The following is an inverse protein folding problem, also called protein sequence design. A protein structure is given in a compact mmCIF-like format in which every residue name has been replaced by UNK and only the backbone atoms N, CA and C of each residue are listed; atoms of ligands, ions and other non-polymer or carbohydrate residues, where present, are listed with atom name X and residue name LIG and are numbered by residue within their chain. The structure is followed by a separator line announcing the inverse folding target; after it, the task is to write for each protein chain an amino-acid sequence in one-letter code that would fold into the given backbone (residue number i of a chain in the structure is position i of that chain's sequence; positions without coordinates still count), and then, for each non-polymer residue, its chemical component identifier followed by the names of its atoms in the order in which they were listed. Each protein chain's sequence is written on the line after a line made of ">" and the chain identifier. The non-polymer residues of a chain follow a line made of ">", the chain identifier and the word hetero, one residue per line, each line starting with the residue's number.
data_IF_897024768026
#
_entry.id   IF_897024768026
#
_cell.length_a   1.000
_cell.length_b   1.000
_cell.length_c   1.000
_cell.angle_alpha   90.00
_cell.angle_beta   90.00
_cell.angle_gamma   90.00
#
_symmetry.space_group_name_H-M   'P 1'
#
loop_
_entity.id
_entity.type
_entity.pdbx_description
1 polymer ?
#
# COMPACT_ATOMS: atom_id res chain seq x y z
N UNK A 1 -2.12 9.48 5.27
CA UNK A 1 -3.24 8.50 5.75
C UNK A 1 -2.90 7.32 5.53
N UNK A 2 -3.13 6.47 6.21
CA UNK A 2 -2.99 4.64 5.65
C UNK A 2 -4.14 3.71 5.68
N UNK A 3 -4.04 2.82 4.67
CA UNK A 3 -5.71 2.62 4.66
C UNK A 3 -5.18 0.84 4.29
N UNK A 4 -5.54 0.09 5.15
CA UNK A 4 -5.19 -1.58 4.87
C UNK A 4 -6.72 -2.08 4.80
N UNK A 5 -6.70 -2.64 3.68
CA UNK A 5 -7.93 -3.46 3.14
C UNK A 5 -7.63 -4.87 2.12
N UNK A 6 -8.51 -5.75 2.45
CA UNK A 6 -8.44 -7.09 1.65
C UNK A 6 -6.70 -8.07 2.58
N UNK A 7 -7.29 -7.87 3.98
CA UNK A 7 -6.40 -9.09 4.19
C UNK A 7 -6.85 -10.51 4.32
N UNK A 8 -5.41 -11.14 4.46
CA UNK A 8 -5.49 -12.62 3.83
C UNK A 8 -4.28 -13.19 5.00
N UNK A 9 -4.58 -14.02 5.61
CA UNK A 9 -3.20 -14.83 6.02
C UNK A 9 -3.41 -17.01 5.37
N UNK A 10 -2.69 -16.92 4.95
CA UNK A 10 -2.39 -18.38 4.56
C UNK A 10 -1.22 -19.04 4.69
N UNK A 11 -1.43 -20.53 5.18
CA UNK A 11 0.44 -21.38 5.19
C UNK A 11 0.06 -21.90 6.57
N UNK A 12 -0.58 -21.79 7.38
CA UNK A 12 -0.29 -22.01 8.40
C UNK A 12 -0.54 -24.03 8.44
N UNK A 13 -1.06 -24.78 8.15
CA UNK A 13 -0.72 -25.92 7.94
C UNK A 13 0.68 -26.58 7.50
N UNK A 14 1.47 -25.63 6.39
CA UNK A 14 2.69 -25.83 5.62
C UNK A 14 3.61 -25.53 6.65
N UNK A 15 3.12 -24.37 7.65
CA UNK A 15 4.26 -24.28 8.38
C UNK A 15 4.18 -24.88 9.74
N UNK A 16 3.11 -25.64 10.17
CA UNK A 16 3.12 -26.38 10.83
C UNK A 16 3.91 -27.52 10.31
N UNK A 17 3.90 -28.55 9.50
CA UNK A 17 4.28 -29.03 8.73
C UNK A 17 5.66 -29.38 9.08
N UNK A 18 6.54 -28.01 8.26
CA UNK A 18 7.55 -27.50 8.41
C UNK A 18 8.55 -27.77 9.71
N UNK A 19 7.86 -26.96 10.90
CA UNK A 19 8.45 -26.92 11.99
C UNK A 19 8.50 -28.18 12.57
N UNK A 20 7.91 -29.31 12.28
CA UNK A 20 7.99 -30.13 13.17
C UNK A 20 9.07 -31.58 12.22
N UNK A 21 9.47 -31.28 10.84
CA UNK A 21 10.15 -31.81 10.26
C UNK A 21 11.41 -31.80 10.90
N UNK A 22 12.17 -31.38 11.66
CA UNK A 22 13.45 -31.42 12.07
C UNK A 22 13.83 -32.81 12.88
N UNK A 23 12.23 -32.95 14.11
CA UNK A 23 12.34 -33.98 14.57
C UNK A 23 10.85 -35.29 14.40
N UNK A 24 11.14 -35.41 13.33
CA UNK A 24 9.50 -36.08 12.66
C UNK A 24 8.61 -36.45 13.52
N UNK A 25 8.19 -35.28 14.17
CA UNK A 25 7.70 -35.52 15.13
C UNK A 25 6.12 -35.24 14.73
N UNK A 26 5.25 -35.03 13.38
CA UNK A 26 4.15 -35.02 12.94
C UNK A 26 2.94 -35.15 13.51
N UNK A 27 2.89 -37.08 14.02
CA UNK A 27 2.18 -37.32 14.68
C UNK A 27 1.97 -36.47 16.19
N UNK A 28 1.92 -35.75 16.27
CA UNK A 28 2.38 -34.56 17.46
C UNK A 28 1.70 -33.25 17.36
N UNK A 29 0.96 -33.14 16.08
CA UNK A 29 0.20 -31.72 15.83
C UNK A 29 -0.81 -32.22 16.23
N UNK A 30 -1.40 -31.04 16.77
CA UNK A 30 -2.53 -30.87 17.36
C UNK A 30 -3.91 -29.86 16.43
N UNK A 31 -3.52 -29.01 15.32
CA UNK A 31 -3.80 -28.06 14.42
C UNK A 31 -4.78 -29.08 13.33
N UNK A 32 -6.12 -28.31 13.16
CA UNK A 32 -6.90 -28.66 12.48
C UNK A 32 -7.95 -27.53 11.41
N UNK A 33 -8.58 -28.03 10.87
CA UNK A 33 -9.47 -26.85 10.27
C UNK A 33 -10.97 -27.37 10.59
N UNK A 34 -11.83 -26.18 11.34
CA UNK A 34 -13.21 -26.12 11.99
C UNK A 34 -14.21 -25.89 10.29
N UNK A 35 -14.86 -26.57 10.43
CA UNK A 35 -15.74 -26.25 9.58
C UNK A 35 -17.11 -25.34 10.15
N UNK A 36 -16.73 -23.92 10.11
CA UNK A 36 -17.75 -23.05 10.81
C UNK A 36 -19.14 -23.94 10.08
N UNK A 37 -20.17 -24.90 11.06
CA UNK A 37 -21.45 -25.23 11.23
C UNK A 37 -22.50 -23.94 10.66
N UNK A 38 -23.12 -23.31 9.07
CA UNK A 38 -24.14 -22.65 8.68
C UNK A 38 -25.00 -23.93 9.16
N UNK A 39 -25.59 -24.28 10.04
CA UNK A 39 -26.87 -24.95 9.62
C UNK A 39 -27.43 -26.11 8.42
N UNK A 40 -28.37 -27.10 8.84
CA UNK A 40 -28.76 -27.96 8.27
C UNK A 40 -29.09 -27.62 6.56
N UNK A 41 -29.39 -26.48 6.34
CA UNK A 41 -30.10 -26.33 5.13
C UNK A 41 -29.40 -25.80 3.90
N UNK A 42 -28.04 -25.79 4.14
CA UNK A 42 -26.77 -25.54 3.04
C UNK A 42 -25.98 -26.39 2.54
N UNK A 43 -26.46 -27.55 2.37
CA UNK A 43 -25.73 -29.34 2.10
C UNK A 43 -25.25 -28.94 0.35
N UNK A 44 -25.26 -27.83 0.08
CA UNK A 44 -24.87 -27.75 -1.59
C UNK A 44 -23.91 -26.53 -1.72
N UNK A 45 -22.87 -26.88 -2.04
CA UNK A 45 -21.57 -25.96 -2.24
C UNK A 45 -20.89 -25.75 -0.80
N UNK A 46 -20.27 -26.23 -0.54
CA UNK A 46 -18.73 -25.72 0.57
C UNK A 46 -17.93 -24.67 0.25
N UNK A 47 -18.53 -23.56 0.27
CA UNK A 47 -17.65 -22.00 0.22
C UNK A 47 -15.98 -22.52 0.94
N UNK A 48 -15.09 -22.33 0.39
CA UNK A 48 -13.83 -22.64 1.05
C UNK A 48 -13.80 -21.71 1.99
N UNK A 49 -14.58 -20.36 1.97
CA UNK A 49 -14.44 -19.09 3.24
C UNK A 49 -14.88 -19.38 4.46
N UNK A 50 -15.37 -20.07 4.46
CA UNK A 50 -16.39 -21.12 5.83
C UNK A 50 -15.53 -21.84 6.81
N UNK A 51 -14.13 -21.70 6.58
CA UNK A 51 -12.92 -22.95 7.20
C UNK A 51 -12.73 -21.86 8.24
N UNK A 52 -11.82 -21.91 9.25
CA UNK A 52 -11.20 -21.88 10.49
C UNK A 52 -10.07 -22.44 10.53
N UNK A 53 -8.51 -22.18 10.42
CA UNK A 53 -7.70 -22.59 10.90
C UNK A 53 -7.46 -22.80 12.37
N UNK A 54 -7.42 -23.73 12.78
CA UNK A 54 -7.26 -23.94 14.57
C UNK A 54 -5.83 -24.31 15.03
N UNK A 55 -5.14 -23.84 15.15
CA UNK A 55 -3.92 -24.17 16.23
C UNK A 55 -3.88 -24.71 17.54
N UNK A 56 -3.81 -26.23 17.31
CA UNK A 56 -3.63 -26.92 18.71
C UNK A 56 -2.60 -26.19 19.59
N UNK A 57 -3.03 -26.96 20.79
CA UNK A 57 -1.69 -26.17 21.99
C UNK A 57 -0.27 -26.74 21.93
N UNK A 58 -0.27 -28.25 21.39
CA UNK A 58 0.92 -28.58 21.28
C UNK A 58 1.70 -27.71 19.91
N UNK A 59 0.82 -27.22 19.37
CA UNK A 59 1.84 -26.66 18.05
C UNK A 59 2.11 -25.18 18.19
N UNK A 60 0.78 -24.63 19.26
CA UNK A 60 1.34 -23.37 19.76
C UNK A 60 2.49 -23.19 20.48
N UNK A 61 2.70 -24.30 21.14
CA UNK A 61 3.86 -24.30 22.51
C UNK A 61 4.78 -24.56 21.67
N UNK A 62 5.11 -25.29 20.56
CA UNK A 62 6.46 -25.65 19.64
C UNK A 62 6.51 -24.27 18.52
N UNK A 63 5.66 -23.34 18.39
CA UNK A 63 5.05 -22.39 17.90
C UNK A 63 6.65 -20.71 18.31
N UNK A 64 5.98 -21.23 19.97
CA UNK A 64 5.81 -20.15 20.69
C UNK A 64 8.01 -20.15 21.12
N UNK A 65 7.94 -21.60 21.24
CA UNK A 65 9.88 -22.11 21.43
C UNK A 65 10.40 -21.81 20.52
N UNK A 66 10.42 -22.19 19.45
CA UNK A 66 11.24 -21.85 18.10
C UNK A 66 11.06 -19.99 17.50
N UNK A 67 9.99 -19.43 17.86
CA UNK A 67 10.06 -18.45 17.75
C UNK A 67 10.93 -17.45 18.81
N UNK A 68 11.02 -17.64 19.61
CA UNK A 68 12.07 -17.17 20.97
C UNK A 68 13.37 -17.94 20.86
N UNK A 69 13.89 -18.80 20.18
CA UNK A 69 14.69 -19.82 19.93
C UNK A 69 15.90 -18.76 18.60
N UNK A 70 15.70 -17.80 18.55
CA UNK A 70 15.75 -16.76 17.14
C UNK A 70 15.68 -17.82 15.63
N UNK A 71 16.70 -16.27 15.26
CA UNK A 71 16.07 -16.42 13.64
C UNK A 71 15.98 -17.88 12.83
N UNK A 72 17.16 -19.19 13.01
CA UNK A 72 17.63 -19.99 12.56
C UNK A 72 16.45 -20.89 13.09
N UNK A 73 15.81 -20.44 14.23
CA UNK A 73 14.97 -22.08 14.69
C UNK A 73 13.18 -21.38 14.09
N UNK A 74 13.08 -19.86 13.87
CA UNK A 74 11.63 -19.14 13.48
C UNK A 74 11.23 -19.35 12.12
N UNK A 75 12.34 -19.94 10.83
CA UNK A 75 11.62 -20.22 9.46
C UNK A 75 10.62 -20.59 9.32
N UNK A 76 9.65 -21.46 10.28
CA UNK A 76 8.66 -21.84 10.00
C UNK A 76 7.32 -19.96 9.90
N UNK A 77 7.48 -19.24 10.36
CA UNK A 77 6.86 -17.76 10.20
C UNK A 77 7.13 -17.53 9.10
N UNK A 78 7.98 -17.84 7.77
CA UNK A 78 8.44 -17.34 6.58
C UNK A 78 7.39 -18.28 5.58
N UNK A 79 7.07 -19.33 6.46
CA UNK A 79 5.78 -20.33 5.60
C UNK A 79 4.39 -19.60 5.72
N UNK A 80 4.31 -18.99 6.78
CA UNK A 80 3.23 -17.98 7.01
C UNK A 80 2.83 -16.75 5.99
N UNK A 81 2.31 -16.31 5.12
CA UNK A 81 2.19 -15.81 3.97
C UNK A 81 0.96 -14.65 4.28
N UNK A 82 1.35 -13.78 4.27
CA UNK A 82 0.10 -12.54 4.20
C UNK A 82 -0.20 -11.87 3.22
N UNK A 83 -1.00 -11.98 2.43
CA UNK A 83 -1.60 -10.46 1.70
C UNK A 83 -2.09 -9.37 1.95
N UNK A 84 -2.20 -8.44 1.69
CA UNK A 84 -2.29 -6.60 2.26
C UNK A 84 -2.72 -6.09 0.82
N UNK A 85 -3.76 -5.21 0.72
CA UNK A 85 -4.11 -4.19 -0.02
C UNK A 85 -3.89 -2.62 0.88
N UNK A 86 -2.70 -2.10 0.43
CA UNK A 86 -2.42 -0.89 1.45
C UNK A 86 -2.26 0.37 0.35
N UNK A 87 -3.02 1.73 0.84
CA UNK A 87 -3.34 2.49 0.34
C UNK A 87 -2.54 3.95 1.06
N UNK A 88 -0.80 3.93 0.76
CA UNK A 88 -0.54 5.18 1.78
C UNK A 88 0.66 5.95 1.33
N UNK A 89 0.99 7.08 1.47
CA UNK A 89 1.78 8.01 1.06
C UNK A 89 3.21 7.68 0.07
N UNK A 90 3.24 8.16 -0.63
CA UNK A 90 4.76 7.57 -1.73
C UNK A 90 5.99 7.95 -0.44
N UNK A 91 6.37 9.05 0.68
CA UNK A 91 6.76 8.92 1.50
C UNK A 91 7.20 8.25 2.23
N UNK A 92 6.06 7.08 2.90
CA UNK A 92 5.89 6.15 3.73
C UNK A 92 6.53 4.69 2.97
N UNK A 93 5.93 4.50 1.23
CA UNK A 93 6.68 3.69 0.68
C UNK A 93 8.01 3.39 0.49
N UNK A 94 8.57 4.63 0.55
CA UNK A 94 9.86 4.83 0.45
C UNK A 94 10.76 4.19 1.75
N UNK A 95 9.96 4.25 2.95
CA UNK A 95 10.46 3.20 4.16
C UNK A 95 10.09 2.35 3.60
N UNK A 96 9.03 1.45 3.43
CA UNK A 96 8.65 0.34 3.60
C UNK A 96 9.54 -0.56 2.63
N UNK A 97 9.83 -0.01 1.55
CA UNK A 97 10.64 -0.36 0.09
C UNK A 97 11.92 -0.81 1.01
N UNK A 98 12.25 -0.93 1.93
CA UNK A 98 13.45 -1.02 2.52
C UNK A 98 13.18 -2.58 2.86
N UNK A 99 12.36 -2.99 3.24
CA UNK A 99 11.77 -4.40 3.59
C UNK A 99 11.73 -5.87 2.26
N UNK A 100 12.51 -5.50 1.33
CA UNK A 100 12.60 -6.39 0.23
C UNK A 100 12.97 -7.57 0.46
N UNK A 101 13.34 -8.46 1.91
CA UNK A 101 13.26 -9.82 1.46
C UNK A 101 12.26 -10.31 2.22
N UNK A 102 11.50 -11.24 1.36
CA UNK A 102 10.81 -11.61 1.93
C UNK A 102 9.17 -10.80 1.72
N UNK A 103 9.31 -9.91 0.86
CA UNK A 103 8.33 -9.20 0.97
C UNK A 103 8.28 -8.80 -1.06
N UNK A 104 6.86 -8.61 -1.69
CA UNK A 104 6.40 -8.90 -3.21
C UNK A 104 5.21 -7.22 -2.85
N UNK A 105 5.87 -6.42 -3.52
CA UNK A 105 4.69 -5.28 -3.97
C UNK A 105 3.87 -5.04 -5.15
N UNK A 106 3.08 -5.31 -5.65
CA UNK A 106 2.36 -4.56 -6.93
C UNK A 106 1.81 -3.45 -6.89
N UNK A 107 2.05 -2.24 -7.43
CA UNK A 107 1.53 -1.09 -7.40
C UNK A 107 0.98 -0.25 -8.37
N UNK A 108 -0.43 0.33 -7.91
CA UNK A 108 -1.20 1.10 -8.97
C UNK A 108 0.06 1.84 -10.03
N UNK A 109 -0.04 1.85 -11.20
CA UNK A 109 0.77 3.09 -11.89
C UNK A 109 0.38 3.95 -11.95
N UNK A 110 1.45 4.90 -11.31
CA UNK A 110 1.43 6.57 -11.30
C UNK A 110 1.93 6.97 -12.75
N UNK A 111 2.52 6.38 -13.28
CA UNK A 111 3.29 6.55 -14.66
C UNK A 111 2.11 6.53 -16.07
N UNK A 112 1.91 5.59 -15.61
CA UNK A 112 0.79 5.09 -17.36
C UNK A 112 -0.78 5.82 -17.04
N UNK A 113 -1.47 5.71 -15.54
CA UNK A 113 -2.41 5.90 -15.32
C UNK A 113 -2.91 7.79 -14.28
N UNK A 114 -1.61 8.27 -14.05
CA UNK A 114 -1.80 9.61 -13.35
C UNK A 114 -3.05 10.57 -14.25
N UNK A 115 -3.50 10.64 -15.06
CA UNK A 115 -4.50 11.18 -16.31
C UNK A 115 -5.97 10.61 -16.06
N UNK A 116 -6.00 9.42 -15.34
CA UNK A 116 -7.54 8.50 -15.55
C UNK A 116 -8.08 9.18 -14.51
N UNK A 117 -7.79 10.07 -13.37
CA UNK A 117 -8.89 10.40 -12.40
C UNK A 117 -8.44 12.01 -12.17
N UNK A 118 -9.28 12.55 -11.76
CA UNK A 118 -9.46 13.89 -11.21
C UNK A 118 -7.93 13.98 -9.67
N UNK A 119 -7.05 14.76 -9.85
CA UNK A 119 -6.84 14.82 -8.27
C UNK A 119 -7.91 15.63 -7.49
N UNK A 120 -7.90 15.45 -6.55
CA UNK A 120 -9.02 15.48 -5.06
C UNK A 120 -8.05 15.98 -3.78
N UNK A 121 -7.93 16.12 -2.82
CA UNK A 121 -7.67 16.92 -2.01
C UNK A 121 -7.42 14.98 -0.74
N UNK A 122 -8.45 14.52 -1.45
CA UNK A 122 -8.21 12.54 -0.86
C UNK A 122 -7.12 12.20 -1.21
N UNK A 123 -6.37 12.17 -2.31
CA UNK A 123 -5.75 11.31 -3.09
C UNK A 123 -3.84 11.90 -2.64
N UNK A 124 -4.20 12.87 -1.44
CA UNK A 124 -2.95 13.07 -0.61
C UNK A 124 -3.00 12.80 0.87
N UNK A 125 -2.12 12.44 1.23
CA UNK A 125 -1.85 12.60 2.94
C UNK A 125 -2.01 13.92 3.67
N UNK A 126 -2.28 14.82 4.29
CA UNK A 126 -2.61 15.94 4.29
C UNK A 126 -2.90 16.18 5.98
N UNK A 127 -2.96 15.49 6.65
CA UNK A 127 -3.82 15.60 8.13
C UNK A 127 -2.69 16.42 8.79
N UNK A 128 -1.81 16.40 8.82
CA UNK A 128 -0.71 17.10 9.48
C UNK A 128 -0.24 18.84 9.29
N UNK A 129 -1.35 18.91 7.92
CA UNK A 129 -0.48 20.21 7.18
C UNK A 129 -1.17 21.12 7.99
N UNK A 130 -0.55 22.81 8.28
CA UNK A 130 -1.14 23.77 8.96
C UNK A 130 -2.11 23.98 7.91
N UNK A 131 -3.14 24.63 8.23
CA UNK A 131 -4.44 25.28 8.11
C UNK A 131 -4.20 27.16 7.98
N UNK A 132 -3.66 27.68 9.43
CA UNK A 132 -3.29 28.85 9.23
C UNK A 132 -2.28 29.26 8.71
N UNK A 133 -2.77 30.78 7.81
CA UNK A 133 -1.95 31.27 6.49
C UNK A 133 -0.58 32.03 7.68
N UNK A 134 0.17 31.34 7.73
CA UNK A 134 1.91 31.53 8.22
C UNK A 134 2.67 31.94 7.13
N UNK A 135 2.36 31.60 5.58
CA UNK A 135 3.53 31.64 5.14
C UNK A 135 3.41 32.95 4.37
N UNK A 136 4.36 33.73 4.05
CA UNK A 136 4.01 34.84 3.07
C UNK A 136 4.80 34.77 1.66
N UNK A 137 4.31 35.11 0.43
CA UNK A 137 4.70 35.29 -0.73
C UNK A 137 4.79 37.04 -1.04
N UNK A 138 5.67 37.95 -1.32
CA UNK A 138 5.94 38.85 -1.39
C UNK A 138 5.79 39.41 -2.71
N UNK A 139 5.62 38.68 -4.29
CA UNK A 139 5.40 39.01 -5.31
C UNK A 139 3.93 38.94 -5.48
N UNK A 140 3.41 39.67 -6.85
CA UNK A 140 3.38 41.26 -6.89
C UNK A 140 2.77 42.19 -5.66
N UNK A 141 2.57 41.07 -4.69
CA UNK A 141 1.63 42.06 -3.64
C UNK A 141 1.70 40.80 -2.39
N UNK A 142 1.73 41.50 -1.05
CA UNK A 142 2.19 40.46 0.12
C UNK A 142 0.89 39.23 -0.27
N UNK A 143 1.22 38.25 0.04
CA UNK A 143 -0.09 37.38 0.39
C UNK A 143 0.06 36.23 1.18
N UNK A 144 -0.63 35.97 2.36
CA UNK A 144 -0.45 35.01 3.41
C UNK A 144 -1.62 33.40 2.97
N UNK A 145 -0.65 32.48 3.21
CA UNK A 145 -1.44 30.66 2.57
C UNK A 145 -0.54 30.04 3.80
N UNK A 146 -1.49 29.18 3.38
CA UNK A 146 -1.56 28.37 4.68
C UNK A 146 -0.41 26.45 3.87
N UNK A 147 0.00 25.49 4.40
CA UNK A 147 0.65 24.60 4.10
C UNK A 147 -0.41 23.79 3.39
N UNK A 148 -1.61 23.77 3.94
CA UNK A 148 -2.68 23.21 3.45
C UNK A 148 -2.82 24.14 1.90
N UNK A 149 -3.16 25.17 2.02
CA UNK A 149 -3.31 26.15 0.64
C UNK A 149 -2.42 25.43 -0.37
N UNK A 150 -1.38 25.14 0.01
CA UNK A 150 -0.24 24.87 -1.10
C UNK A 150 -0.41 23.57 -1.67
N UNK A 151 -0.59 23.03 -1.09
CA UNK A 151 -1.29 21.93 -1.41
C UNK A 151 -2.34 21.94 -2.06
N UNK A 152 -3.32 22.57 -1.70
CA UNK A 152 -4.41 23.24 -2.96
C UNK A 152 -4.56 23.56 -4.37
N UNK A 153 -3.22 24.68 -4.23
CA UNK A 153 -2.78 24.91 -5.20
C UNK A 153 -2.16 23.59 -6.80
N UNK A 154 -1.62 23.44 -6.01
CA UNK A 154 -0.98 21.88 -6.46
C UNK A 154 -1.57 20.94 -7.31
N UNK A 155 -2.65 21.34 -6.11
CA UNK A 155 -3.84 19.91 -7.00
C UNK A 155 -4.52 20.49 -7.94
N UNK A 156 -4.87 21.29 -8.10
CA UNK A 156 -5.08 22.53 -9.25
C UNK A 156 -4.12 22.51 -10.31
N UNK A 157 -3.14 22.55 -10.20
CA UNK A 157 -1.57 22.83 -11.02
C UNK A 157 -1.97 21.38 -11.90
N UNK A 158 -1.85 20.34 -11.35
CA UNK A 158 -2.05 19.01 -11.62
C UNK A 158 -3.05 18.76 -12.62
N UNK A 159 -4.04 19.35 -11.98
CA UNK A 159 -5.53 19.07 -12.71
C UNK A 159 -5.21 20.12 -14.10
N UNK A 160 -4.92 21.15 -14.09
CA UNK A 160 -4.55 21.90 -15.34
C UNK A 160 -3.84 21.33 -16.75
N UNK A 161 -2.76 20.53 -16.13
CA UNK A 161 -2.23 19.56 -16.91
C UNK A 161 -2.74 18.13 -17.18
N UNK A 162 -3.20 17.61 -16.10
CA UNK A 162 -4.39 16.61 -16.70
C UNK A 162 -5.28 17.16 -17.91
N UNK A 163 -6.35 17.81 -17.48
CA UNK A 163 -7.00 18.49 -18.51
C UNK A 163 -6.14 18.59 -19.91
N UNK A 164 -5.45 19.70 -20.22
CA UNK A 164 -4.70 19.87 -21.57
C UNK A 164 -3.77 18.23 -21.68
N UNK A 165 -3.69 17.37 -21.26
CA UNK A 165 -3.51 16.25 -21.48
C UNK A 165 -4.44 15.37 -22.06
N UNK A 166 -5.83 15.26 -21.63
CA UNK A 166 -6.53 14.84 -22.13
C UNK A 166 -7.27 15.88 -22.82
N UNK A 167 -7.14 16.64 -23.12
CA UNK A 167 -7.43 17.64 -24.47
C UNK A 167 -6.90 17.14 -25.30
N UNK A 168 -5.62 17.54 -25.78
CA UNK A 168 -4.59 16.91 -26.91
C UNK A 168 -4.48 15.14 -26.97
N UNK A 169 -5.11 14.84 -26.33
CA UNK A 169 -5.22 13.06 -26.58
C UNK A 169 -6.35 13.22 -27.49
N UNK A 170 -7.65 13.96 -27.37
CA UNK A 170 -8.89 14.19 -28.36
C UNK A 170 -8.78 14.31 -29.85
N UNK A 171 -7.49 15.30 -30.12
CA UNK A 171 -7.02 15.69 -31.02
C UNK A 171 -6.32 14.81 -32.43
N UNK A 172 -6.36 14.68 -33.30
CA UNK A 172 -5.62 14.28 -34.32
C UNK A 172 -4.45 15.12 -34.85
N UNK A 173 -3.25 14.12 -35.69
CA UNK A 173 -2.13 14.61 -35.85
C UNK A 173 -2.53 15.64 -36.79
N UNK A 174 -3.18 15.60 -38.05
CA UNK A 174 -3.93 16.54 -39.06
C UNK A 174 -4.55 18.00 -38.68
N UNK A 175 -5.30 17.40 -37.43
CA UNK A 175 -5.89 19.04 -36.89
C UNK A 175 -4.58 19.57 -36.02
N UNK A 176 -3.85 18.88 -35.63
CA UNK A 176 -2.91 19.63 -34.40
C UNK A 176 -2.51 20.54 -35.64
N UNK A 177 -1.60 19.68 -36.84
CA UNK A 177 -0.65 20.77 -37.41
C UNK A 177 -1.26 21.58 -38.21
N UNK A 178 -2.61 21.65 -38.77
CA UNK A 178 -3.48 22.94 -38.97
C UNK A 178 -3.76 24.02 -38.11
N UNK A 179 -3.82 24.00 -37.20
CA UNK A 179 -4.37 24.62 -36.17
C UNK A 179 -3.83 26.12 -35.76
N UNK A 180 -4.29 27.16 -35.72
CA UNK A 180 -3.39 28.25 -35.23
C UNK A 180 -2.78 28.24 -33.55
N UNK A 181 -1.56 28.24 -33.86
CA UNK A 181 -1.01 28.10 -32.53
C UNK A 181 -0.60 29.53 -31.65
N UNK A 182 -1.30 29.56 -30.44
CA UNK A 182 -1.31 31.03 -29.69
C UNK A 182 0.11 30.89 -29.04
N UNK A 183 0.30 31.53 -27.99
CA UNK A 183 1.11 32.14 -27.63
C UNK A 183 1.84 31.05 -26.79
N UNK A 184 2.68 30.68 -26.71
CA UNK A 184 3.45 29.62 -26.14
C UNK A 184 3.12 28.65 -26.58
N UNK A 185 2.57 27.95 -27.73
CA UNK A 185 2.71 26.60 -28.17
C UNK A 185 3.59 26.64 -29.05
N UNK A 186 4.88 26.12 -28.82
CA UNK A 186 5.95 25.92 -30.23
C UNK A 186 5.47 25.23 -31.32
N UNK A 187 6.23 25.02 -32.46
CA UNK A 187 6.48 23.97 -33.20
C UNK A 187 5.80 22.49 -33.34
N UNK A 188 6.34 22.40 -31.86
CA UNK A 188 6.01 20.68 -31.49
C UNK A 188 4.98 19.97 -31.96
N UNK A 189 5.46 18.12 -31.95
CA UNK A 189 4.34 17.68 -32.35
C UNK A 189 3.30 17.71 -31.22
N UNK A 190 2.25 17.03 -31.46
CA UNK A 190 0.81 16.54 -30.46
C UNK A 190 1.51 15.67 -29.51
N UNK A 191 2.42 14.83 -29.92
CA UNK A 191 3.22 13.93 -28.98
C UNK A 191 4.47 14.57 -28.12
N UNK A 192 4.52 15.76 -28.81
CA UNK A 192 5.58 16.31 -27.84
C UNK A 192 4.70 17.25 -26.27
N UNK A 193 3.53 17.84 -27.06
CA UNK A 193 2.81 18.45 -26.19
C UNK A 193 2.40 17.43 -24.94
N UNK A 194 1.56 16.37 -25.46
CA UNK A 194 1.26 15.68 -24.60
C UNK A 194 1.92 14.83 -23.78
N UNK A 195 3.54 14.53 -23.92
CA UNK A 195 4.25 13.93 -23.18
C UNK A 195 4.66 15.52 -22.06
N UNK A 196 4.85 16.75 -22.68
CA UNK A 196 5.25 17.37 -22.16
C UNK A 196 4.19 17.59 -20.83
N UNK A 197 2.62 18.07 -20.78
CA UNK A 197 1.72 18.10 -19.78
C UNK A 197 1.90 16.34 -18.78
N UNK A 198 2.62 15.36 -19.60
CA UNK A 198 2.65 14.40 -18.80
C UNK A 198 3.67 14.54 -17.89
N UNK A 199 4.40 15.25 -18.14
CA UNK A 199 6.04 15.39 -17.23
C UNK A 199 5.35 16.79 -16.29
N UNK A 200 4.46 17.86 -16.47
CA UNK A 200 4.30 18.56 -15.29
C UNK A 200 3.41 17.66 -14.39
N UNK A 201 2.50 16.69 -14.44
CA UNK A 201 2.00 16.16 -13.25
C UNK A 201 2.79 15.12 -13.11
N UNK A 202 3.85 14.54 -13.52
CA UNK A 202 5.00 13.80 -12.86
C UNK A 202 5.82 14.46 -12.06
N UNK A 203 6.62 15.35 -12.55
CA UNK A 203 7.43 16.07 -11.62
C UNK A 203 6.77 17.55 -10.34
N UNK A 204 5.23 17.80 -10.72
CA UNK A 204 4.44 18.42 -9.70
C UNK A 204 3.66 17.13 -8.28
N UNK A 205 4.08 16.16 -8.81
CA UNK A 205 3.33 15.20 -7.96
C UNK A 205 3.90 14.95 -6.45
N UNK A 206 3.58 15.80 -5.26
CA UNK A 206 4.38 15.32 -4.26
C UNK A 206 4.32 14.13 -3.61
N UNK A 207 5.08 13.67 -2.85
CA UNK A 207 5.53 12.80 -1.77
C UNK A 207 4.07 11.98 -0.80
N UNK A 208 3.48 13.27 -0.78
CA UNK A 208 2.23 12.97 -0.04
C UNK A 208 0.85 12.10 -0.82
N UNK A 209 1.33 12.03 -2.10
CA UNK A 209 0.01 11.44 -2.99
C UNK A 209 0.08 9.67 -2.35
N UNK A 210 -0.86 9.27 -2.25
CA UNK A 210 -1.39 8.12 -2.01
C UNK A 210 -1.47 7.14 -2.93
N UNK A 211 -0.51 6.14 -2.80
CA UNK A 211 -0.54 4.80 -4.05
C UNK A 211 -0.97 3.84 -3.63
N UNK A 212 -2.01 2.97 -3.74
CA UNK A 212 -2.18 2.21 -3.64
C UNK A 212 -0.90 0.28 -4.00
N UNK A 213 -1.04 -0.46 -3.21
CA UNK A 213 -0.03 -1.37 -3.50
C UNK A 213 -1.08 -2.74 -2.95
N UNK A 214 -0.72 -3.65 -3.31
CA UNK A 214 -1.09 -4.77 -3.30
C UNK A 214 -0.02 -5.63 -2.74
N UNK A 215 0.68 -6.31 -1.72
CA UNK A 215 1.61 -6.62 -0.32
C UNK A 215 1.35 -8.10 -0.25
N UNK A 216 2.74 -9.07 -0.61
CA UNK A 216 2.64 -10.30 -0.03
C UNK A 216 3.52 -9.94 1.03
N UNK A 217 4.04 -10.61 2.04
CA UNK A 217 5.12 -10.70 2.72
C UNK A 217 4.41 -11.64 4.11
N UNK A 218 5.64 -12.19 5.20
CA UNK A 218 5.41 -12.99 6.04
C UNK A 218 5.18 -12.67 7.50
N UNK A 219 4.95 -13.69 8.23
CA UNK A 219 5.03 -12.92 9.70
C UNK A 219 6.43 -13.10 10.16
N UNK A 220 7.89 -13.59 9.45
CA UNK A 220 8.82 -12.84 10.37
C UNK A 220 9.40 -11.52 9.75
N UNK A 221 8.61 -11.17 8.65
CA UNK A 221 8.94 -9.99 7.90
C UNK A 221 8.05 -8.74 8.96
N UNK A 222 6.45 -9.19 9.38
CA UNK A 222 6.29 -8.44 9.74
C UNK A 222 6.49 -8.16 10.96
N UNK A 223 7.22 -9.44 12.45
CA UNK A 223 7.84 -9.33 13.55
C UNK A 223 9.04 -8.39 13.77
N UNK A 224 9.16 -8.14 12.29
CA UNK A 224 10.50 -7.02 12.65
C UNK A 224 10.31 -5.65 11.86
N UNK A 225 9.45 -5.61 11.08
CA UNK A 225 8.32 -4.26 10.76
C UNK A 225 8.08 -3.90 12.72
N UNK A 226 7.20 -4.43 13.08
CA UNK A 226 6.35 -4.10 14.40
C UNK A 226 7.36 -3.87 15.29
N UNK A 227 8.61 -4.44 15.75
CA UNK A 227 10.00 -4.24 16.32
C UNK A 227 10.77 -3.00 16.06
N UNK A 228 10.77 -2.55 14.85
CA UNK A 228 11.22 -1.51 14.30
C UNK A 228 10.89 -0.28 14.09
N UNK A 229 9.23 -0.86 14.03
CA UNK A 229 8.09 0.83 13.55
C UNK A 229 7.25 0.94 15.00
N UNK A 230 7.15 -0.04 15.36
CA UNK A 230 6.16 0.54 16.96
C UNK A 230 5.79 1.91 17.50
N UNK A 231 7.13 2.58 17.36
CA UNK A 231 7.80 3.71 18.12
C UNK A 231 7.87 5.11 17.06
N UNK A 232 7.69 4.09 16.07
CA UNK A 232 8.19 5.53 14.44
C UNK A 232 7.40 6.63 14.87
N UNK A 233 7.94 7.73 14.14
CA UNK A 233 7.43 8.96 14.23
C UNK A 233 6.25 9.69 13.51
N UNK A 234 6.61 8.52 12.43
CA UNK A 234 5.33 8.34 11.27
C UNK A 234 4.06 7.55 11.93
N UNK A 235 2.75 8.00 11.53
CA UNK A 235 1.74 7.96 12.28
C UNK A 235 1.29 6.49 11.39
N UNK A 236 1.53 7.02 9.99
CA UNK A 236 0.92 5.41 8.86
C UNK A 236 1.87 3.92 9.48
N UNK A 237 3.09 4.00 10.14
CA UNK A 237 3.77 2.87 10.97
C UNK A 237 2.59 2.58 12.08
N UNK A 238 2.28 3.20 12.50
CA UNK A 238 1.24 3.08 14.00
C UNK A 238 0.42 1.83 13.63
N UNK A 239 -0.65 2.56 12.61
CA UNK A 239 -1.71 1.57 12.15
C UNK A 239 -1.19 0.77 11.23
N UNK A 240 -0.62 0.71 10.47
CA UNK A 240 0.45 -0.62 10.11
C UNK A 240 0.29 -1.94 11.71
N UNK A 241 1.20 -1.35 12.75
CA UNK A 241 1.09 -2.08 14.11
C UNK A 241 0.02 -2.50 14.49
N UNK A 242 -0.92 -1.70 14.30
CA UNK A 242 -2.32 -2.03 14.59
C UNK A 242 -3.15 -3.12 13.60
N UNK A 243 -2.74 -2.99 12.91
CA UNK A 243 -2.90 -4.33 11.96
C UNK A 243 -2.40 -5.25 11.94
N UNK A 244 -1.14 -5.28 12.47
CA UNK A 244 -0.62 -6.55 12.51
C UNK A 244 -0.82 -7.45 14.14
N UNK A 245 -1.24 -6.49 15.32
CA UNK A 245 -1.69 -6.80 15.85
C UNK A 245 -3.20 -8.07 16.22
N UNK A 246 -4.19 -7.09 15.20
CA UNK A 246 -5.30 -8.04 14.94
C UNK A 246 -5.26 -9.02 14.33
N UNK A 247 -4.06 -9.76 13.72
CA UNK A 247 -3.81 -10.61 12.72
C UNK A 247 -4.31 -11.98 13.31
N UNK A 248 -4.48 -13.24 12.85
CA UNK A 248 -4.55 -14.17 13.53
C UNK A 248 -3.50 -15.26 14.49
N UNK A 249 -3.42 -15.65 15.59
CA UNK A 249 -2.30 -15.56 15.93
C UNK A 249 -0.75 -14.64 16.37
N UNK A 250 -1.36 -13.05 16.27
CA UNK A 250 -0.05 -12.12 16.02
C UNK A 250 0.90 -12.10 17.28
N UNK A 251 0.04 -13.19 17.90
CA UNK A 251 1.17 -13.44 19.87
C UNK A 251 2.78 -14.36 18.83
N UNK A 252 2.61 -14.52 17.85
CA UNK A 252 3.64 -15.05 17.43
C UNK A 252 4.76 -14.00 16.55
N UNK A 253 4.11 -12.91 16.52
CA UNK A 253 4.84 -12.12 15.72
C UNK A 253 5.56 -10.99 17.10
#
# INVERSE_FOLDING_TARGET
>A
MLKIENVEVVGWEAAIRGMRNPKNSWAKSDSHWDYVNQGPEYLTVAHFDDTDFNIGPNDKKLMTTLRNAGTDHRKFMRMITVYLDITAPLYWWKEFDTYKVGTVANSCSTMHKIADKKFTLEDFSCEHLNTNRVLTCYAPTEYHFSSLDLLKLKIDALNYWREKYLEFSKIDEAAWRSAPKGDGLTDESLTAAKKNCWWQMIQLLPSSYNQRRTVMLNYEVLANIYKSRRNHKLDEWHTLCDRIESLPYSELI
#
